data_IF_550092818829
#
_entry.id   IF_550092818829
#
_cell.length_a   1.000
_cell.length_b   1.000
_cell.length_c   1.000
_cell.angle_alpha   90.00
_cell.angle_beta   90.00
_cell.angle_gamma   90.00
#
_symmetry.space_group_name_H-M   'P 1'
#
loop_
_entity.id
_entity.type
_entity.pdbx_description
1 polymer ?
#
# COMPACT_ATOMS: atom_id res chain seq x y z
N UNK A 1 4.39 72.15 -14.59
CA UNK A 1 3.54 70.69 -15.83
C UNK A 1 4.77 70.45 -16.34
N UNK A 2 5.79 70.11 -16.13
CA UNK A 2 6.98 69.99 -16.91
C UNK A 2 8.06 69.06 -15.91
N UNK A 3 8.01 68.62 -14.77
CA UNK A 3 8.25 68.02 -13.83
C UNK A 3 8.01 66.53 -13.98
N UNK A 4 6.62 66.19 -14.50
CA UNK A 4 6.15 64.73 -14.29
C UNK A 4 6.73 63.93 -15.37
N UNK A 5 7.48 64.53 -16.28
CA UNK A 5 7.62 63.46 -17.57
C UNK A 5 9.44 63.10 -17.42
N UNK A 6 10.09 63.63 -16.06
CA UNK A 6 11.29 62.89 -16.01
C UNK A 6 11.42 61.73 -15.18
N UNK A 7 10.70 61.42 -14.83
CA UNK A 7 9.76 60.54 -13.92
C UNK A 7 9.53 58.73 -14.51
N UNK A 8 9.32 59.17 -15.68
CA UNK A 8 8.94 58.23 -16.70
C UNK A 8 10.58 58.01 -17.76
N UNK A 9 11.65 58.32 -17.60
CA UNK A 9 12.63 58.11 -18.38
C UNK A 9 14.01 57.65 -17.43
N UNK A 10 13.50 57.30 -16.26
CA UNK A 10 14.15 56.56 -15.62
C UNK A 10 15.04 54.89 -15.26
N UNK A 11 14.82 54.45 -16.55
CA UNK A 11 15.28 52.76 -15.96
C UNK A 11 15.26 52.04 -17.49
N UNK A 12 16.38 52.87 -18.18
CA UNK A 12 17.28 52.23 -19.69
C UNK A 12 17.71 51.32 -19.13
N UNK A 13 17.74 50.36 -19.58
CA UNK A 13 17.81 48.67 -19.01
C UNK A 13 19.32 48.57 -19.70
N UNK A 14 20.54 48.45 -19.05
CA UNK A 14 21.68 49.07 -19.61
C UNK A 14 22.98 48.15 -18.33
N UNK A 15 22.62 47.87 -17.49
CA UNK A 15 23.75 46.88 -16.98
C UNK A 15 23.88 45.79 -17.23
N UNK A 16 24.96 45.27 -17.86
CA UNK A 16 25.81 44.27 -18.45
C UNK A 16 25.29 42.81 -17.35
N UNK A 17 25.08 43.48 -15.85
CA UNK A 17 24.23 42.19 -14.91
C UNK A 17 23.26 41.81 -15.08
N UNK A 18 22.45 42.64 -15.65
CA UNK A 18 20.91 42.51 -15.78
C UNK A 18 20.26 41.54 -17.13
N UNK A 19 21.41 41.56 -18.31
CA UNK A 19 21.51 40.77 -19.40
C UNK A 19 21.87 39.78 -19.01
N UNK A 20 22.73 39.90 -18.21
CA UNK A 20 23.69 38.65 -17.68
C UNK A 20 22.73 37.72 -16.70
N UNK A 21 21.56 38.21 -15.81
CA UNK A 21 20.56 37.66 -15.14
C UNK A 21 19.61 37.16 -16.15
N UNK A 22 18.89 37.63 -16.93
CA UNK A 22 17.82 37.33 -17.90
C UNK A 22 18.49 36.04 -18.58
N UNK A 23 19.66 35.87 -18.83
CA UNK A 23 20.47 34.90 -19.49
C UNK A 23 20.62 33.40 -18.85
N UNK A 24 20.95 33.54 -17.62
CA UNK A 24 21.15 32.99 -16.43
C UNK A 24 19.86 32.31 -16.26
N UNK A 25 18.57 32.47 -15.92
CA UNK A 25 17.26 32.77 -16.08
C UNK A 25 16.95 31.32 -16.96
N UNK A 26 17.00 32.04 -18.18
CA UNK A 26 16.64 31.53 -19.38
C UNK A 26 16.94 29.92 -19.96
N UNK A 27 18.83 30.21 -19.16
CA UNK A 27 19.34 29.02 -18.99
C UNK A 27 19.01 27.85 -18.09
N UNK A 28 18.53 28.26 -17.06
CA UNK A 28 18.00 27.90 -15.82
C UNK A 28 16.33 26.54 -15.85
N UNK A 29 15.85 27.35 -17.12
CA UNK A 29 14.56 27.14 -17.64
C UNK A 29 14.15 26.06 -18.51
N UNK A 30 15.44 26.23 -19.48
CA UNK A 30 15.77 25.40 -20.55
C UNK A 30 16.06 24.04 -19.77
N UNK A 31 17.10 24.17 -19.02
CA UNK A 31 17.63 22.74 -18.37
C UNK A 31 16.90 22.07 -17.71
N UNK A 32 15.51 22.73 -16.85
CA UNK A 32 14.65 22.36 -16.58
C UNK A 32 13.79 21.79 -17.15
N UNK A 33 13.54 22.29 -18.08
CA UNK A 33 12.05 21.36 -19.28
C UNK A 33 13.00 20.26 -19.94
N UNK A 34 14.46 19.91 -20.06
CA UNK A 34 15.04 19.21 -20.42
C UNK A 34 14.98 17.74 -19.53
N UNK A 35 14.69 18.33 -18.35
CA UNK A 35 15.08 17.34 -16.96
C UNK A 35 13.75 16.47 -16.74
N UNK A 36 12.43 16.91 -17.79
CA UNK A 36 11.46 16.57 -17.35
C UNK A 36 10.66 15.10 -18.70
N UNK A 37 12.38 14.53 -18.93
CA UNK A 37 12.38 13.24 -19.55
C UNK A 37 12.82 11.81 -18.93
N UNK A 38 11.96 10.96 -17.99
CA UNK A 38 12.33 10.15 -17.14
C UNK A 38 10.97 9.77 -16.29
N UNK A 39 11.60 9.38 -15.60
CA UNK A 39 10.11 8.30 -14.34
C UNK A 39 9.68 9.35 -13.55
N UNK A 40 8.24 9.30 -13.27
CA UNK A 40 7.61 10.04 -12.39
C UNK A 40 8.08 10.37 -11.26
N UNK A 41 8.44 9.86 -10.28
CA UNK A 41 8.84 10.25 -9.13
C UNK A 41 10.16 10.58 -8.94
N UNK A 42 11.66 10.07 -9.87
CA UNK A 42 12.75 10.79 -9.85
C UNK A 42 12.76 11.99 -10.47
N UNK A 43 11.76 12.65 -11.19
CA UNK A 43 10.92 14.12 -11.82
C UNK A 43 10.96 14.59 -10.98
N UNK A 44 10.30 14.45 -10.07
CA UNK A 44 9.63 15.02 -8.74
C UNK A 44 10.72 15.82 -8.11
N UNK A 45 11.16 14.86 -7.44
CA UNK A 45 12.65 14.99 -6.58
C UNK A 45 13.71 15.71 -7.08
N UNK A 46 13.99 15.75 -8.44
CA UNK A 46 14.42 16.90 -9.35
C UNK A 46 14.36 17.70 -9.31
N UNK A 47 12.79 17.86 -9.52
CA UNK A 47 11.91 19.11 -9.70
C UNK A 47 12.21 20.63 -7.56
N UNK A 48 11.96 19.25 -6.44
CA UNK A 48 11.86 19.93 -5.74
C UNK A 48 13.61 20.02 -5.16
N UNK A 49 14.47 19.59 -5.89
CA UNK A 49 15.92 19.85 -5.29
C UNK A 49 16.66 21.36 -6.29
N UNK A 50 16.15 21.40 -7.29
CA UNK A 50 16.23 22.19 -8.49
C UNK A 50 16.01 22.93 -7.95
N UNK A 51 14.50 23.95 -7.84
CA UNK A 51 13.75 24.63 -6.86
C UNK A 51 14.25 25.60 -5.42
N UNK A 52 15.04 24.25 -4.86
CA UNK A 52 15.85 24.88 -3.64
C UNK A 52 17.03 25.26 -3.97
N UNK A 53 17.45 24.98 -4.79
CA UNK A 53 19.27 25.00 -5.40
C UNK A 53 18.83 26.23 -5.63
N UNK A 54 18.26 26.70 -6.85
CA UNK A 54 17.83 28.19 -6.86
C UNK A 54 17.26 29.32 -5.84
N UNK A 55 16.97 28.99 -5.24
CA UNK A 55 15.96 29.73 -3.65
C UNK A 55 17.94 30.12 -2.93
N UNK A 56 18.50 29.13 -2.84
CA UNK A 56 19.68 29.65 -2.03
C UNK A 56 20.72 29.82 -2.84
N UNK A 57 20.97 30.02 -4.79
CA UNK A 57 21.88 30.87 -5.57
C UNK A 57 21.13 32.18 -5.41
N UNK A 58 19.93 32.33 -5.60
CA UNK A 58 19.25 33.77 -5.41
C UNK A 58 19.59 34.46 -4.47
N UNK A 59 19.70 33.54 -3.19
CA UNK A 59 20.02 34.23 -1.68
C UNK A 59 21.63 34.70 -1.98
N UNK A 60 22.16 34.13 -2.18
CA UNK A 60 24.20 34.48 -2.27
C UNK A 60 24.19 35.53 -3.56
N UNK A 61 23.26 35.22 -4.37
CA UNK A 61 23.51 36.54 -5.61
C UNK A 61 22.52 37.81 -5.86
N UNK A 62 22.86 38.88 -5.55
CA UNK A 62 21.81 39.91 -5.69
C UNK A 62 20.93 39.93 -7.06
N UNK A 63 20.26 38.86 -7.29
CA UNK A 63 19.60 39.07 -8.42
C UNK A 63 18.17 39.66 -7.84
N UNK A 64 17.64 40.42 -8.46
CA UNK A 64 16.40 41.13 -7.87
C UNK A 64 15.32 40.58 -8.98
N UNK A 65 15.47 40.62 -9.57
CA UNK A 65 14.66 40.12 -10.78
C UNK A 65 14.26 38.60 -10.42
N UNK A 66 14.86 37.62 -10.07
CA UNK A 66 14.95 36.10 -9.68
C UNK A 66 14.18 35.81 -8.38
N UNK A 67 14.41 37.03 -7.01
CA UNK A 67 13.82 36.66 -6.31
C UNK A 67 12.30 37.85 -6.12
N UNK A 68 12.00 38.52 -7.05
CA UNK A 68 10.81 38.88 -7.10
C UNK A 68 9.64 37.58 -7.64
N UNK A 69 10.25 36.97 -8.61
CA UNK A 69 9.59 36.03 -9.26
C UNK A 69 9.08 35.00 -8.62
N UNK A 70 10.52 34.17 -7.91
CA UNK A 70 10.40 33.18 -6.79
C UNK A 70 8.92 33.56 -5.84
N UNK A 71 9.16 34.73 -4.90
CA UNK A 71 8.36 35.21 -3.62
C UNK A 71 7.04 35.22 -5.01
N UNK A 72 6.57 35.80 -5.97
CA UNK A 72 5.48 35.61 -6.74
C UNK A 72 4.81 34.26 -7.02
N UNK A 73 5.72 33.21 -6.92
CA UNK A 73 5.53 31.76 -7.62
C UNK A 73 5.49 30.63 -6.53
N UNK A 74 5.90 31.24 -5.52
CA UNK A 74 5.85 30.11 -4.55
C UNK A 74 5.11 29.82 -3.73
N UNK A 75 3.71 31.32 -3.62
CA UNK A 75 2.34 30.60 -3.03
C UNK A 75 1.65 29.32 -3.91
N UNK A 76 1.65 29.47 -5.66
CA UNK A 76 0.99 28.73 -6.66
C UNK A 76 1.65 27.89 -6.54
N UNK A 77 3.60 27.34 -6.41
CA UNK A 77 4.08 26.15 -6.18
C UNK A 77 3.60 25.76 -4.89
N UNK A 78 3.26 25.84 -4.29
CA UNK A 78 3.07 25.51 -2.38
C UNK A 78 1.49 24.88 -2.63
N UNK A 79 0.47 25.69 -3.33
CA UNK A 79 -0.57 25.15 -3.57
C UNK A 79 -0.71 24.18 -4.49
N UNK A 80 -0.14 24.55 -5.91
CA UNK A 80 -0.24 22.92 -6.87
C UNK A 80 0.41 21.66 -6.12
N UNK A 81 1.44 22.00 -5.37
CA UNK A 81 2.10 20.81 -4.39
C UNK A 81 1.10 20.18 -3.97
N UNK A 82 0.32 21.16 -3.00
CA UNK A 82 -0.86 20.38 -2.02
C UNK A 82 -2.13 19.59 -2.70
N UNK A 83 -2.38 20.04 -4.08
CA UNK A 83 -3.15 19.39 -4.83
C UNK A 83 -2.98 18.63 -5.58
N UNK A 84 -1.43 18.34 -6.47
CA UNK A 84 -0.72 17.47 -6.62
C UNK A 84 -0.37 15.78 -5.87
N UNK A 85 -0.43 16.53 -4.40
CA UNK A 85 0.63 15.69 -3.45
C UNK A 85 -0.65 15.07 -2.47
N UNK A 86 -2.30 15.78 -2.61
CA UNK A 86 -3.27 15.33 -2.22
C UNK A 86 -3.77 13.49 -1.36
N UNK A 87 -3.28 13.15 -2.44
CA UNK A 87 -3.79 11.60 -2.67
C UNK A 87 -2.69 10.73 -1.68
N UNK A 88 -1.05 11.63 -1.77
CA UNK A 88 -0.53 11.04 -0.83
C UNK A 88 -0.19 11.62 0.35
N UNK A 89 -0.67 12.31 0.33
CA UNK A 89 -0.74 12.76 2.07
C UNK A 89 -1.93 12.31 2.63
N UNK A 90 -3.03 12.03 2.35
CA UNK A 90 -4.51 11.16 2.27
C UNK A 90 -3.60 10.02 2.80
N UNK A 91 -2.84 9.39 1.71
CA UNK A 91 -2.63 7.39 1.99
C UNK A 91 -1.42 7.88 3.53
N UNK A 92 -0.55 8.67 3.22
CA UNK A 92 0.22 8.67 4.69
C UNK A 92 -0.07 8.90 5.66
N UNK A 93 -1.11 10.16 5.90
CA UNK A 93 -1.59 10.41 7.51
C UNK A 93 -3.09 8.85 7.39
N UNK A 94 -2.80 8.03 6.64
CA UNK A 94 -4.25 7.03 6.66
C UNK A 94 -3.25 5.68 7.30
N UNK A 95 -1.87 5.65 6.79
CA UNK A 95 -0.55 4.88 7.35
C UNK A 95 0.04 5.53 8.95
N UNK A 96 0.01 6.87 9.15
CA UNK A 96 0.30 7.40 10.24
C UNK A 96 -1.05 6.98 11.47
N UNK A 97 -1.94 7.21 11.20
CA UNK A 97 -3.40 6.79 12.11
C UNK A 97 -3.22 5.91 12.55
N UNK A 98 -2.09 4.74 12.08
CA UNK A 98 -1.77 3.22 12.73
C UNK A 98 -0.82 3.23 13.62
N UNK A 99 -0.77 4.11 13.90
CA UNK A 99 0.58 4.31 15.56
C UNK A 99 1.10 3.13 16.27
N UNK A 100 1.95 2.32 16.41
CA UNK A 100 2.30 1.32 17.33
C UNK A 100 1.48 1.32 18.23
N UNK A 101 1.22 2.62 19.10
CA UNK A 101 0.89 2.49 20.21
C UNK A 101 -0.91 2.29 20.52
N UNK A 102 -1.27 2.46 19.22
CA UNK A 102 -2.75 1.59 19.25
C UNK A 102 -2.39 -0.01 18.69
N UNK A 103 -1.73 -0.26 18.62
CA UNK A 103 -1.67 -1.87 18.35
C UNK A 103 -1.25 -2.50 19.91
N UNK A 104 -0.91 -1.73 20.89
CA UNK A 104 -0.65 -2.93 22.45
C UNK A 104 -2.36 -3.32 22.75
N UNK A 105 -3.38 -2.28 22.19
CA UNK A 105 -5.15 -2.90 22.06
C UNK A 105 -5.58 -3.48 21.22
N UNK A 106 -4.80 -3.54 19.98
CA UNK A 106 -4.89 -4.95 19.26
C UNK A 106 -4.50 -6.26 19.79
N UNK A 107 -4.01 -6.08 20.83
CA UNK A 107 -3.45 -7.60 21.36
C UNK A 107 -4.41 -8.48 21.59
N UNK A 108 -5.66 -7.91 22.25
CA UNK A 108 -7.13 -8.86 22.10
C UNK A 108 -7.48 -8.84 20.68
N UNK A 109 -7.60 -7.72 19.62
CA UNK A 109 -7.97 -8.02 18.18
C UNK A 109 -7.48 -9.29 17.56
N UNK A 110 -6.31 -9.67 17.80
CA UNK A 110 -5.94 -10.52 16.52
C UNK A 110 -5.94 -11.77 17.48
N UNK A 111 -6.15 -12.59 18.54
CA UNK A 111 -6.34 -13.59 19.35
C UNK A 111 -8.46 -13.58 18.85
N UNK A 112 -9.14 -12.37 18.88
CA UNK A 112 -10.25 -12.42 18.47
C UNK A 112 -10.55 -12.50 17.19
N UNK A 113 -9.60 -12.05 16.16
CA UNK A 113 -9.27 -12.59 14.74
C UNK A 113 -9.28 -13.61 14.28
N UNK A 114 -8.41 -14.43 15.21
CA UNK A 114 -8.03 -15.98 14.89
C UNK A 114 -9.35 -16.70 15.40
N UNK A 115 -9.85 -16.29 16.44
CA UNK A 115 -11.08 -16.97 17.04
C UNK A 115 -12.11 -16.82 15.76
N UNK A 116 -12.62 -15.88 15.14
CA UNK A 116 -13.45 -15.69 14.26
C UNK A 116 -13.44 -16.92 12.97
N UNK A 117 -11.75 -17.11 12.68
CA UNK A 117 -11.46 -17.71 11.54
C UNK A 117 -11.99 -19.13 11.90
N UNK A 118 -11.41 -19.61 12.97
CA UNK A 118 -11.29 -20.81 13.59
C UNK A 118 -13.14 -21.07 13.60
N UNK A 119 -13.83 -20.46 14.25
CA UNK A 119 -14.88 -20.71 14.36
C UNK A 119 -16.01 -20.52 13.07
N UNK A 120 -15.68 -19.76 11.80
CA UNK A 120 -16.32 -19.91 11.06
C UNK A 120 -15.67 -20.82 10.29
N UNK A 121 -14.14 -21.51 9.93
CA UNK A 121 -13.93 -22.75 9.62
C UNK A 121 -15.00 -24.17 9.89
N UNK A 122 -14.60 -24.34 11.32
CA UNK A 122 -15.41 -25.14 11.85
C UNK A 122 -16.90 -25.41 11.68
N UNK A 123 -17.91 -24.32 11.41
CA UNK A 123 -19.24 -24.14 11.13
C UNK A 123 -18.85 -24.40 9.03
N UNK A 124 -18.18 -24.13 8.50
CA UNK A 124 -18.19 -24.27 7.05
C UNK A 124 -17.74 -25.92 7.14
N UNK A 125 -17.12 -26.36 8.00
CA UNK A 125 -16.40 -28.10 7.89
C UNK A 125 -17.42 -28.48 8.29
N UNK A 126 -18.52 -28.55 8.88
CA UNK A 126 -19.43 -29.03 9.63
C UNK A 126 -20.61 -28.87 8.57
N UNK A 127 -20.63 -28.07 7.52
CA UNK A 127 -21.79 -28.02 6.71
C UNK A 127 -21.18 -28.45 5.17
N UNK A 128 -19.90 -28.60 5.02
CA UNK A 128 -19.11 -28.93 3.96
C UNK A 128 -19.06 -27.88 2.61
N UNK A 129 -19.09 -26.78 3.57
CA UNK A 129 -18.79 -25.71 2.30
C UNK A 129 -17.42 -25.08 2.14
N UNK A 130 -17.37 -25.08 0.88
CA UNK A 130 -15.51 -24.75 0.53
C UNK A 130 -15.05 -23.67 1.35
N UNK A 131 -14.50 -22.68 1.26
CA UNK A 131 -14.21 -22.19 2.07
C UNK A 131 -12.28 -21.78 1.85
N UNK A 132 -11.94 -20.63 1.62
CA UNK A 132 -10.30 -20.32 1.48
C UNK A 132 -10.35 -18.53 1.76
N UNK A 133 -9.40 -18.75 2.82
CA UNK A 133 -9.04 -17.71 3.69
C UNK A 133 -7.78 -17.33 3.87
N UNK A 134 -7.36 -16.20 3.25
CA UNK A 134 -5.86 -15.89 3.12
C UNK A 134 -5.90 -14.69 4.02
N UNK A 135 -4.59 -14.81 4.99
CA UNK A 135 -4.19 -14.12 6.19
C UNK A 135 -2.58 -13.58 5.58
N UNK A 136 -3.04 -11.76 4.91
CA UNK A 136 -1.55 -10.95 4.36
C UNK A 136 -0.50 -10.64 6.23
N UNK A 137 0.69 -11.60 5.26
CA UNK A 137 1.82 -11.27 6.65
C UNK A 137 2.45 -10.03 5.88
N UNK A 138 4.00 -10.16 5.64
CA UNK A 138 5.02 -9.62 5.49
C UNK A 138 4.90 -8.76 4.08
N UNK A 139 4.72 -9.95 3.34
CA UNK A 139 4.59 -9.71 1.82
C UNK A 139 3.14 -9.04 1.45
N UNK A 140 2.77 -7.91 1.26
CA UNK A 140 1.33 -7.52 0.71
C UNK A 140 0.51 -8.21 -0.20
N UNK A 141 -0.29 -8.47 -0.58
CA UNK A 141 -0.80 -8.93 -1.44
C UNK A 141 -2.62 -8.29 -1.97
N UNK A 142 -1.38 -7.22 -2.28
CA UNK A 142 -2.00 -5.97 -3.27
C UNK A 142 -2.99 -6.36 -4.88
N UNK A 143 -2.26 -6.77 -5.18
CA UNK A 143 -2.31 -7.69 -6.23
C UNK A 143 -3.76 -8.39 -6.58
N UNK A 144 -3.77 -9.29 -5.75
CA UNK A 144 -5.03 -10.45 -5.35
C UNK A 144 -6.03 -9.30 -4.86
N UNK A 145 -5.48 -8.64 -3.88
CA UNK A 145 -7.36 -7.66 -3.55
C UNK A 145 -7.33 -7.20 -4.40
N UNK A 146 -7.17 -6.27 -5.67
CA UNK A 146 -7.10 -6.00 -6.80
C UNK A 146 -7.96 -6.50 -7.42
N UNK A 147 -7.83 -8.15 -7.26
CA UNK A 147 -8.38 -8.38 -8.72
C UNK A 147 -10.00 -9.03 -8.11
N UNK A 148 -10.36 -9.23 -6.73
CA UNK A 148 -11.51 -8.91 -6.26
C UNK A 148 -12.12 -8.11 -5.63
N UNK A 149 -13.48 -8.35 -5.40
CA UNK A 149 -14.44 -7.53 -4.77
C UNK A 149 -13.90 -6.62 -3.28
N UNK A 150 -13.74 -5.74 -3.45
CA UNK A 150 -12.90 -4.73 -2.07
C UNK A 150 -14.50 -4.60 -1.13
N UNK A 151 -14.14 -4.95 0.12
CA UNK A 151 -15.01 -4.94 1.35
C UNK A 151 -14.71 -4.32 1.91
N UNK A 152 -13.53 -4.11 2.45
CA UNK A 152 -13.05 -2.87 3.49
C UNK A 152 -14.19 -3.30 4.81
N UNK A 153 -14.36 -4.38 5.37
CA UNK A 153 -15.26 -4.87 6.57
C UNK A 153 -14.59 -5.66 7.67
N UNK A 154 -15.26 -5.04 8.87
CA UNK A 154 -14.97 -5.77 10.43
C UNK A 154 -14.73 -7.24 10.09
N UNK A 155 -13.62 -8.06 10.54
CA UNK A 155 -13.64 -9.55 10.57
C UNK A 155 -14.77 -9.81 11.16
N UNK A 156 -15.87 -11.03 11.07
CA UNK A 156 -16.60 -11.57 11.81
C UNK A 156 -16.96 -12.93 11.64
N UNK A 157 -17.44 -13.60 12.24
CA UNK A 157 -17.73 -14.87 12.08
C UNK A 157 -19.22 -14.89 11.11
N UNK A 158 -20.13 -14.31 10.58
CA UNK A 158 -21.52 -14.08 10.33
C UNK A 158 -21.11 -13.47 8.69
N UNK A 159 -19.92 -12.74 9.10
CA UNK A 159 -19.62 -12.44 7.53
C UNK A 159 -18.80 -13.29 6.90
N UNK A 160 -18.01 -14.17 7.52
CA UNK A 160 -17.38 -15.11 7.31
C UNK A 160 -18.21 -16.35 6.32
N UNK A 161 -19.70 -16.65 7.24
CA UNK A 161 -20.21 -17.50 6.60
C UNK A 161 -21.16 -17.21 5.69
N UNK A 162 -21.28 -15.78 5.44
CA UNK A 162 -22.38 -14.95 4.27
C UNK A 162 -21.56 -15.00 3.19
N UNK A 163 -20.20 -14.84 3.28
CA UNK A 163 -19.04 -14.90 1.70
C UNK A 163 -19.53 -16.53 1.29
N UNK A 164 -19.29 -17.22 2.15
CA UNK A 164 -18.92 -18.51 1.44
C UNK A 164 -20.24 -19.24 1.63
N UNK A 165 -21.13 -18.82 1.99
CA UNK A 165 -22.35 -19.27 1.34
C UNK A 165 -22.78 -20.00 -0.15
N UNK A 166 -22.60 -20.86 -0.57
CA UNK A 166 -22.91 -21.44 -2.14
C UNK A 166 -24.01 -20.74 -3.17
N UNK A 167 -24.83 -19.61 -2.22
CA UNK A 167 -25.53 -19.07 -3.28
C UNK A 167 -25.17 -17.54 -3.39
N UNK A 168 -24.01 -17.12 -2.95
CA UNK A 168 -23.40 -15.52 -2.89
C UNK A 168 -22.67 -15.20 -3.94
N UNK A 169 -22.84 -14.59 -4.62
CA UNK A 169 -21.86 -13.90 -5.57
C UNK A 169 -20.25 -14.05 -4.50
N UNK A 170 -20.28 -13.89 -3.81
CA UNK A 170 -18.55 -13.69 -3.29
C UNK A 170 -17.85 -14.64 -3.00
N UNK A 171 -18.62 -16.02 -3.02
CA UNK A 171 -18.21 -17.45 -2.71
C UNK A 171 -17.25 -17.85 -3.31
N UNK A 172 -16.92 -17.58 -4.84
CA UNK A 172 -16.23 -18.22 -5.60
C UNK A 172 -14.99 -17.60 -6.00
N UNK A 173 -13.66 -18.16 -4.94
CA UNK A 173 -12.21 -17.49 -4.88
C UNK A 173 -11.95 -17.57 -3.31
N UNK A 174 -10.92 -17.03 -3.24
CA UNK A 174 -10.16 -16.52 -2.11
C UNK A 174 -11.25 -15.10 -0.74
N UNK A 175 -11.20 -15.11 -0.43
CA UNK A 175 -11.67 -14.00 1.21
C UNK A 175 -9.78 -13.58 1.57
N UNK A 176 -9.48 -12.40 0.93
CA UNK A 176 -8.29 -12.13 2.05
C UNK A 176 -8.59 -10.67 2.79
N UNK A 177 -7.98 -11.73 4.19
CA UNK A 177 -7.68 -10.50 5.57
C UNK A 177 -6.29 -10.25 5.51
N UNK A 178 -6.68 -9.05 5.76
CA UNK A 178 -5.26 -7.80 6.41
C UNK A 178 -5.46 -7.01 7.51
N UNK A 179 -4.43 -7.28 8.49
CA UNK A 179 -4.63 -7.12 10.03
C UNK A 179 -6.34 -7.25 10.48
N UNK A 180 -7.06 -6.98 11.42
CA UNK A 180 -8.38 -7.32 11.65
C UNK A 180 -9.66 -7.27 10.44
N UNK A 181 -9.26 -6.78 9.23
CA UNK A 181 -10.35 -6.81 8.44
C UNK A 181 -10.02 -7.35 7.39
N UNK A 182 -11.65 -8.03 6.95
CA UNK A 182 -11.81 -8.57 5.77
C UNK A 182 -11.65 -7.26 4.35
N UNK A 183 -10.65 -7.67 3.98
CA UNK A 183 -9.83 -6.22 2.76
C UNK A 183 -10.87 -6.81 1.16
N UNK A 184 -11.02 -7.63 0.82
CA UNK A 184 -11.56 -8.83 -0.40
C UNK A 184 -11.85 -9.35 -0.64
N UNK A 185 -13.17 -10.51 -1.23
CA UNK A 185 -13.80 -11.43 -1.24
C UNK A 185 -13.76 -11.71 -2.96
N UNK A 186 -14.10 -12.71 -3.32
CA UNK A 186 -13.66 -13.40 -5.02
C UNK A 186 -12.40 -13.13 -4.82
N UNK A 187 -11.66 -13.09 -4.56
CA UNK A 187 -10.35 -12.96 -4.75
C UNK A 187 -9.58 -13.93 -5.77
N UNK A 188 -9.12 -13.22 -6.76
CA UNK A 188 -8.30 -14.47 -7.71
C UNK A 188 -6.75 -15.01 -7.03
N UNK A 189 -6.72 -16.05 -6.86
CA UNK A 189 -5.13 -16.91 -6.65
C UNK A 189 -4.80 -17.65 -7.18
N UNK A 190 -2.99 -17.48 -7.50
CA UNK A 190 -2.28 -18.44 -8.06
C UNK A 190 -2.79 -19.94 -7.88
N UNK A 191 -2.75 -20.50 -9.25
CA UNK A 191 -2.80 -22.51 -8.34
C UNK A 191 -1.52 -22.88 -8.70
N UNK A 192 -0.97 -23.66 -7.89
CA UNK A 192 0.53 -24.33 -7.46
C UNK A 192 0.11 -25.38 -8.75
N UNK A 193 1.17 -25.71 -9.41
CA UNK A 193 1.55 -26.67 -10.59
C UNK A 193 2.52 -27.82 -10.10
N UNK A 194 2.65 -27.60 -8.69
CA UNK A 194 3.97 -29.14 -8.73
C UNK A 194 3.33 -30.07 -8.85
N UNK A 195 3.77 -30.79 -9.57
CA UNK A 195 3.17 -32.59 -9.83
C UNK A 195 3.35 -33.31 -8.59
N UNK A 196 4.00 -33.13 -7.45
CA UNK A 196 4.14 -33.77 -6.59
C UNK A 196 2.67 -33.82 -5.71
N UNK A 197 2.13 -32.97 -5.87
CA UNK A 197 0.62 -32.60 -5.00
C UNK A 197 -0.32 -33.64 -5.69
N UNK A 198 -0.63 -34.82 -4.66
CA UNK A 198 -1.76 -36.06 -4.99
C UNK A 198 -3.02 -35.20 -5.87
N UNK A 199 -3.34 -35.81 -6.59
CA UNK A 199 -4.54 -35.68 -7.58
C UNK A 199 -6.13 -35.20 -6.57
N UNK A 200 -5.54 -35.59 -5.86
CA UNK A 200 -7.06 -35.50 -4.55
C UNK A 200 -7.20 -34.05 -4.42
N UNK A 201 -6.13 -33.36 -4.67
CA UNK A 201 -6.51 -31.48 -4.00
C UNK A 201 -7.54 -31.07 -5.32
N UNK A 202 -8.45 -30.19 -4.84
CA UNK A 202 -9.44 -29.15 -5.71
C UNK A 202 -8.58 -28.35 -5.52
N UNK A 203 -9.13 -27.30 -6.39
CA UNK A 203 -9.00 -25.69 -7.00
C UNK A 203 -8.14 -25.19 -5.84
N UNK A 204 -9.32 -24.53 -4.39
CA UNK A 204 -9.06 -23.91 -3.57
C UNK A 204 -7.97 -24.25 -2.38
N UNK A 205 -7.68 -25.53 -2.58
CA UNK A 205 -6.14 -26.26 -1.83
C UNK A 205 -5.37 -25.96 -2.97
N UNK A 206 -5.11 -25.67 -4.47
CA UNK A 206 -3.93 -25.51 -5.10
C UNK A 206 -3.83 -23.84 -4.78
N UNK A 207 -5.28 -23.17 -4.92
CA UNK A 207 -5.19 -21.76 -4.31
C UNK A 207 -4.28 -21.51 -3.31
N UNK A 208 -4.37 -22.36 -2.03
CA UNK A 208 -3.57 -22.09 -0.96
C UNK A 208 -2.49 -21.85 -0.94
N UNK A 209 -1.79 -23.30 -1.68
CA UNK A 209 -0.54 -23.29 -1.85
C UNK A 209 0.29 -22.13 -3.13
N UNK A 210 -0.63 -22.43 -3.87
CA UNK A 210 0.52 -20.88 -4.56
C UNK A 210 0.49 -19.71 -3.99
N UNK A 211 -0.57 -18.94 -3.65
CA UNK A 211 -0.47 -18.11 -2.60
C UNK A 211 0.68 -18.20 -1.79
N UNK A 212 0.43 -19.05 -0.42
CA UNK A 212 2.00 -19.14 0.08
C UNK A 212 3.19 -20.06 -0.53
N UNK A 213 3.29 -19.99 -1.88
CA UNK A 213 4.39 -19.80 -2.43
C UNK A 213 5.36 -18.70 -2.87
N UNK A 214 4.03 -18.18 -3.60
CA UNK A 214 4.73 -16.53 -3.78
C UNK A 214 4.90 -15.33 -2.75
N UNK A 215 4.35 -15.87 -1.38
CA UNK A 215 3.94 -14.91 -0.16
C UNK A 215 4.27 -15.48 0.93
N UNK A 216 4.36 -14.95 1.85
CA UNK A 216 4.31 -15.21 3.54
C UNK A 216 3.09 -15.61 3.75
N UNK A 217 1.99 -15.38 3.46
CA UNK A 217 0.63 -15.49 3.57
C UNK A 217 0.00 -16.65 4.47
N UNK A 218 -0.32 -17.16 4.90
CA UNK A 218 -1.34 -18.18 5.57
C UNK A 218 -2.58 -17.86 4.79
N UNK A 219 -2.72 -19.57 4.42
CA UNK A 219 -4.15 -20.15 3.75
C UNK A 219 -4.46 -21.02 4.45
N UNK A 220 -5.89 -20.88 5.18
CA UNK A 220 -7.00 -21.36 5.28
C UNK A 220 -7.84 -22.37 4.37
N UNK A 221 -8.24 -23.01 4.55
CA UNK A 221 -8.74 -24.13 3.59
C UNK A 221 -9.89 -25.11 4.22
N UNK A 222 -11.07 -24.64 3.22
CA UNK A 222 -12.45 -26.03 3.89
C UNK A 222 -12.71 -26.77 2.93
N UNK A 223 -12.30 -27.59 2.97
CA UNK A 223 -12.57 -29.05 1.62
C UNK A 223 -14.59 -28.82 1.59
N UNK A 224 -14.99 -28.50 0.49
CA UNK A 224 -16.03 -28.79 0.07
C UNK A 224 -16.57 -30.17 0.31
N UNK A 225 -15.99 -30.96 -0.48
CA UNK A 225 -15.90 -32.16 -0.42
C UNK A 225 -15.67 -33.46 0.69
N UNK A 226 -15.32 -32.93 1.44
CA UNK A 226 -14.30 -33.79 2.76
C UNK A 226 -14.80 -33.13 4.11
N UNK A 227 -15.31 -31.72 3.99
CA UNK A 227 -14.91 -31.19 5.18
C UNK A 227 -14.11 -30.46 6.23
N UNK A 228 -12.81 -31.26 5.95
CA UNK A 228 -11.47 -30.88 6.28
C UNK A 228 -10.85 -29.57 5.97
N UNK A 229 -10.41 -29.55 7.54
CA UNK A 229 -9.47 -27.91 7.63
C UNK A 229 -8.41 -28.51 7.28
N UNK A 230 -7.40 -27.37 6.45
CA UNK A 230 -6.29 -27.34 6.13
C UNK A 230 -5.27 -26.12 5.94
N UNK A 231 -4.20 -26.08 6.53
CA UNK A 231 -3.50 -24.83 6.04
C UNK A 231 -2.19 -25.09 5.32
N UNK A 232 -2.30 -23.60 4.69
CA UNK A 232 -0.90 -24.02 3.61
C UNK A 232 -0.05 -22.34 4.19
N UNK A 233 0.76 -23.14 3.61
CA UNK A 233 1.92 -22.08 4.35
C UNK A 233 3.40 -22.04 4.11
N UNK A 234 3.93 -21.65 2.83
CA UNK A 234 5.51 -21.46 2.26
C UNK A 234 5.52 -22.71 1.67
N UNK A 235 3.93 -22.83 1.06
CA UNK A 235 3.87 -24.06 -0.41
C UNK A 235 3.86 -24.91 0.33
N UNK A 236 3.89 -25.64 1.58
CA UNK A 236 3.69 -26.68 2.09
C UNK A 236 2.17 -26.76 2.52
N UNK A 237 1.28 -27.76 2.88
CA UNK A 237 -0.20 -27.79 3.10
C UNK A 237 -0.37 -28.97 4.04
N UNK A 238 -0.81 -28.72 5.50
CA UNK A 238 -1.36 -29.51 6.73
C UNK A 238 -2.85 -29.50 6.48
N UNK A 239 -3.30 -30.75 6.54
CA UNK A 239 -4.75 -31.34 6.08
C UNK A 239 -5.24 -32.14 7.40
N UNK A 240 -6.42 -32.16 7.37
CA UNK A 240 -7.00 -32.89 8.15
C UNK A 240 -6.73 -32.26 9.93
N UNK A 241 -6.80 -30.57 10.30
CA UNK A 241 -6.33 -29.87 11.17
C UNK A 241 -8.08 -30.05 12.09
N UNK A 242 -7.66 -30.45 13.29
CA UNK A 242 -8.82 -29.56 14.48
C UNK A 242 -8.94 -28.58 14.31
N UNK A 243 -9.94 -27.68 14.92
CA UNK A 243 -10.46 -26.47 15.37
C UNK A 243 -9.50 -26.17 16.24
N UNK A 244 -9.15 -27.09 17.46
CA UNK A 244 -8.04 -26.38 18.59
C UNK A 244 -6.73 -26.24 17.93
N UNK A 245 -6.33 -27.54 17.29
CA UNK A 245 -4.89 -27.32 16.48
C UNK A 245 -4.62 -26.24 15.33
N UNK A 246 -5.83 -25.81 14.50
CA UNK A 246 -6.10 -24.55 13.73
C UNK A 246 -5.51 -23.49 14.49
N UNK A 247 -6.51 -23.25 15.72
CA UNK A 247 -6.36 -22.25 16.23
C UNK A 247 -4.99 -22.05 17.23
N UNK A 248 -4.12 -23.20 17.28
CA UNK A 248 -2.85 -22.96 18.13
C UNK A 248 -1.68 -22.83 17.21
N UNK A 249 -1.97 -23.27 15.79
CA UNK A 249 -1.14 -23.13 14.42
C UNK A 249 -0.98 -21.15 14.05
N UNK A 250 -2.31 -21.11 14.22
CA UNK A 250 -2.87 -19.27 13.98
C UNK A 250 -2.00 -18.67 14.61
N UNK A 251 -2.34 -18.33 15.88
CA UNK A 251 -1.41 -17.94 16.98
C UNK A 251 -0.14 -18.03 17.48
N UNK A 252 0.42 -19.27 16.55
CA UNK A 252 1.96 -19.95 16.60
C UNK A 252 2.66 -18.66 15.61
N UNK A 253 1.44 -18.43 14.30
CA UNK A 253 2.24 -18.26 12.86
C UNK A 253 2.11 -16.75 12.90
N UNK A 254 1.12 -15.99 13.36
CA UNK A 254 0.67 -14.62 14.00
C UNK A 254 1.92 -13.81 14.55
N UNK A 255 2.27 -14.50 15.50
CA UNK A 255 3.09 -13.92 16.58
C UNK A 255 4.03 -13.90 16.27
N UNK A 256 4.96 -14.74 15.70
CA UNK A 256 5.87 -15.29 14.83
C UNK A 256 6.23 -14.03 13.88
N UNK A 257 5.07 -13.82 12.64
CA UNK A 257 5.33 -12.43 11.78
C UNK A 257 5.57 -11.30 12.31
N UNK A 258 5.27 -10.80 13.87
CA UNK A 258 5.26 -9.82 14.30
C UNK A 258 6.43 -9.23 14.99
N UNK A 259 7.72 -10.64 15.56
CA UNK A 259 8.82 -10.99 16.19
C UNK A 259 9.79 -10.40 14.79
N UNK A 260 9.48 -10.85 14.02
CA UNK A 260 10.31 -10.91 12.87
C UNK A 260 10.59 -9.44 11.84
N UNK A 261 9.13 -8.75 11.93
CA UNK A 261 9.49 -7.34 12.03
C UNK A 261 9.87 -6.18 12.98
N UNK A 262 10.21 -6.28 14.08
CA UNK A 262 10.92 -5.51 15.29
C UNK A 262 12.63 -5.72 15.47
N UNK A 263 13.06 -7.02 14.56
CA UNK A 263 14.61 -7.06 14.45
C UNK A 263 15.23 -6.04 13.36
N UNK A 264 13.96 -5.84 12.43
CA UNK A 264 14.83 -5.02 11.66
C UNK A 264 14.32 -3.49 10.77
N UNK A 265 13.37 -3.03 12.18
CA UNK A 265 13.38 -1.84 12.39
C UNK A 265 14.39 -0.70 13.44
N UNK A 266 15.35 -1.65 13.95
CA UNK A 266 16.33 -1.59 14.77
C UNK A 266 17.86 -0.97 14.73
N UNK A 267 17.78 -1.35 13.29
CA UNK A 267 19.30 -1.30 12.42
C UNK A 267 19.10 -0.12 11.08
N UNK A 268 18.18 0.51 11.33
CA UNK A 268 18.51 1.66 10.47
C UNK A 268 18.57 3.20 11.20
#
# INVERSE_FOLDING_TARGET
MIDSLSSLAGRVPGSLWDIIDVAIVAFLIYEFLKLIRGTRAAQMALGITLIVALFYVSRLAPLQTVNWLIRNMVGYIVFAGIVLFQADIRRALAHFGRSPFFRRLARDGDDDAIEEIVVAASQLAAQRVGALVVLERAIGLRSHIESGIRLDAALTYDLLISIFQSTSPLHDGAVVIKEDRVAAAACFLPLTVNPRLGRELGTRHRAAIGVSEESDAIAVVVSEETGQISLALGGRIERGLRPDELRTRLQALVVRSQSGGESVAHLQ
#
